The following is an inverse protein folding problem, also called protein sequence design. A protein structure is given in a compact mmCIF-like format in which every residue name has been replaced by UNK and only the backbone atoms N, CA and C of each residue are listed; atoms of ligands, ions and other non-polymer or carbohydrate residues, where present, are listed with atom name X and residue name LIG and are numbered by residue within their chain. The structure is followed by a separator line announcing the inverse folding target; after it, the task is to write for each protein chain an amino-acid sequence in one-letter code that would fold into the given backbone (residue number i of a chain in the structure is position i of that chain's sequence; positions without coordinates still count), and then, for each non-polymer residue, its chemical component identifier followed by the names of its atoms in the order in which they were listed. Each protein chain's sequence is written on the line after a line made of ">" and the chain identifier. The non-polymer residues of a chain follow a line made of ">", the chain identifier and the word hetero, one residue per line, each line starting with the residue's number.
data_IF_781174630245
#
_entry.id   IF_781174630245
#
_cell.length_a   1.000
_cell.length_b   1.000
_cell.length_c   1.000
_cell.angle_alpha   90.00
_cell.angle_beta   90.00
_cell.angle_gamma   90.00
#
_symmetry.space_group_name_H-M   'P 1'
#
loop_
_entity.id
_entity.type
_entity.pdbx_description
1 polymer ?
#
# COMPACT_ATOMS: atom_id res chain seq x y z
N UNK A 1 23.51 -16.79 5.69
CA UNK A 1 21.56 -16.96 5.74
C UNK A 1 21.31 -17.50 6.97
N UNK A 2 22.14 -18.12 7.72
CA UNK A 2 21.84 -18.58 9.14
C UNK A 2 21.31 -17.21 10.23
N UNK A 3 21.70 -16.13 9.99
CA UNK A 3 21.47 -15.15 10.76
C UNK A 3 20.46 -14.23 10.28
N UNK A 4 19.22 -14.36 8.92
CA UNK A 4 18.50 -13.36 9.23
C UNK A 4 16.79 -13.93 9.88
N UNK A 5 16.73 -13.14 10.86
CA UNK A 5 15.82 -13.28 11.99
C UNK A 5 14.44 -13.03 11.24
N UNK A 6 14.17 -11.91 10.25
CA UNK A 6 13.16 -10.80 9.62
C UNK A 6 12.86 -10.72 8.52
N UNK A 7 12.13 -10.88 7.13
CA UNK A 7 12.00 -10.15 6.16
C UNK A 7 10.91 -9.66 6.37
N UNK A 8 10.69 -8.25 6.48
CA UNK A 8 9.61 -7.56 6.58
C UNK A 8 9.11 -6.76 4.79
N UNK A 9 8.13 -6.73 4.12
CA UNK A 9 7.61 -6.40 3.01
C UNK A 9 6.50 -5.65 2.91
N UNK A 10 6.13 -4.78 1.84
CA UNK A 10 5.03 -4.34 1.80
C UNK A 10 4.27 -5.31 0.79
N UNK A 11 3.52 -5.07 0.56
CA UNK A 11 2.76 -6.09 -0.65
C UNK A 11 2.70 -5.27 -2.13
N UNK A 12 2.22 -3.90 -1.63
CA UNK A 12 2.35 -3.05 -2.77
C UNK A 12 3.92 -2.27 -2.24
N UNK A 13 4.86 -1.52 -2.79
CA UNK A 13 5.48 -0.65 -2.43
C UNK A 13 4.81 1.30 -2.44
N UNK A 14 3.91 1.40 -1.49
CA UNK A 14 3.74 2.35 -1.09
C UNK A 14 4.37 3.96 -1.66
N UNK A 15 5.31 3.76 -0.70
CA UNK A 15 5.78 4.91 -1.10
C UNK A 15 6.82 5.49 -2.51
N UNK A 16 7.29 3.99 -2.67
CA UNK A 16 8.19 3.81 -3.74
C UNK A 16 7.65 3.85 -5.16
N UNK A 17 6.00 4.29 -5.72
CA UNK A 17 5.87 4.55 -6.02
C UNK A 17 4.36 3.39 -6.58
N UNK A 18 3.42 3.27 -5.69
CA UNK A 18 2.82 2.19 -5.83
C UNK A 18 3.04 1.06 -6.86
N UNK A 19 4.25 0.79 -6.69
CA UNK A 19 5.13 -0.52 -7.39
C UNK A 19 4.69 -1.97 -6.86
N UNK A 20 3.73 -2.79 -7.54
CA UNK A 20 3.88 -4.21 -7.20
C UNK A 20 4.83 -4.87 -6.81
N UNK A 21 4.72 -5.41 -5.76
CA UNK A 21 5.90 -6.85 -5.72
C UNK A 21 6.39 -7.57 -7.03
N UNK A 22 7.18 -7.83 -7.77
CA UNK A 22 7.38 -9.08 -9.03
C UNK A 22 6.43 -9.98 -8.64
N UNK A 23 5.91 -11.00 -9.75
CA UNK A 23 5.39 -12.14 -9.29
C UNK A 23 6.57 -13.11 -8.79
N UNK A 24 5.99 -14.06 -7.38
CA UNK A 24 6.42 -15.04 -7.02
C UNK A 24 8.16 -14.36 -5.81
N UNK A 25 8.44 -13.36 -6.00
CA UNK A 25 9.65 -12.47 -5.24
C UNK A 25 9.62 -12.82 -3.39
N UNK A 26 8.30 -12.28 -3.02
CA UNK A 26 7.91 -12.53 -1.79
C UNK A 26 7.74 -13.89 -1.53
N UNK A 27 7.29 -14.69 -2.19
CA UNK A 27 7.18 -16.32 -2.10
C UNK A 27 8.69 -16.70 -1.34
N UNK A 28 8.99 -16.42 -2.73
CA UNK A 28 10.67 -17.50 -2.95
C UNK A 28 11.42 -16.34 -1.54
N UNK A 29 11.02 -15.23 -1.16
CA UNK A 29 12.13 -14.62 -0.35
C UNK A 29 11.69 -14.98 1.36
N UNK A 30 10.30 -15.58 1.15
CA UNK A 30 10.02 -15.98 2.62
C UNK A 30 10.41 -17.63 3.04
N UNK A 31 10.43 -18.14 1.96
CA UNK A 31 10.79 -19.31 1.71
C UNK A 31 12.30 -19.97 2.53
N UNK A 32 13.13 -18.59 1.57
CA UNK A 32 14.46 -19.15 1.84
C UNK A 32 14.64 -18.05 3.51
N UNK A 33 13.60 -17.46 3.92
CA UNK A 33 13.63 -16.74 5.34
C UNK A 33 13.27 -17.89 6.36
N UNK A 34 12.41 -18.34 5.45
CA UNK A 34 11.75 -19.09 7.00
C UNK A 34 12.07 -20.86 6.83
N UNK A 35 13.48 -21.07 5.66
CA UNK A 35 14.81 -21.85 6.21
C UNK A 35 15.70 -21.67 7.01
N UNK A 36 16.04 -20.75 6.65
CA UNK A 36 17.10 -19.98 8.09
C UNK A 36 16.30 -19.97 9.31
N UNK A 37 15.17 -20.07 9.46
CA UNK A 37 14.66 -19.81 10.83
C UNK A 37 13.74 -18.31 10.89
N UNK A 38 13.85 -17.28 10.04
CA UNK A 38 13.20 -15.88 10.26
C UNK A 38 12.27 -16.24 10.32
N UNK A 39 11.56 -14.91 10.26
CA UNK A 39 10.13 -14.99 10.49
C UNK A 39 9.69 -13.45 8.74
N UNK A 40 8.21 -13.96 8.90
CA UNK A 40 7.51 -12.86 7.45
C UNK A 40 6.80 -11.74 8.37
N UNK A 41 7.27 -10.45 8.68
CA UNK A 41 5.67 -9.44 8.66
C UNK A 41 5.51 -8.86 7.08
N UNK A 42 4.58 -8.86 6.58
CA UNK A 42 3.35 -7.89 6.27
C UNK A 42 2.96 -6.96 6.41
N UNK A 43 4.02 -5.86 5.68
CA UNK A 43 3.39 -4.35 6.20
C UNK A 43 2.07 -4.23 5.36
N UNK A 44 0.52 -3.97 5.82
CA UNK A 44 -0.32 -3.69 5.39
C UNK A 44 -0.92 -2.50 5.88
N UNK A 45 0.07 -1.73 6.24
CA UNK A 45 -0.31 -0.29 6.80
C UNK A 45 -0.87 0.43 5.38
N UNK A 46 -0.50 0.35 4.07
CA UNK A 46 -1.31 0.68 3.13
C UNK A 46 -2.33 -0.12 2.27
N UNK A 47 -1.97 -1.03 2.43
CA UNK A 47 -2.55 -2.24 1.31
C UNK A 47 -4.07 -2.86 2.47
N UNK A 48 -3.81 -2.77 3.45
CA UNK A 48 -4.90 -3.46 3.90
C UNK A 48 -6.18 -3.04 4.01
N UNK A 49 -6.91 -3.71 4.86
CA UNK A 49 -8.78 -3.16 4.70
C UNK A 49 -9.10 -3.10 3.48
N UNK A 50 -8.88 -3.59 2.51
CA UNK A 50 -9.83 -3.91 1.49
C UNK A 50 -9.44 -2.63 0.05
N UNK A 51 -8.41 -2.20 0.37
CA UNK A 51 -7.98 -1.12 -0.57
C UNK A 51 -7.46 -1.48 -1.93
N UNK A 52 -7.27 -2.52 -2.06
CA UNK A 52 -6.83 -3.09 -3.22
C UNK A 52 -7.57 -3.64 -4.30
N UNK A 53 -8.73 -3.81 -3.64
CA UNK A 53 -10.41 -4.23 -4.29
C UNK A 53 -10.38 -5.72 -4.31
N UNK A 54 -9.53 -6.08 -4.86
CA UNK A 54 -9.25 -8.02 -5.15
C UNK A 54 -9.37 -8.51 -4.08
N UNK A 55 -8.58 -8.27 -2.84
CA UNK A 55 -8.93 -9.02 -1.16
C UNK A 55 -8.31 -7.84 -0.31
N UNK A 56 -8.76 -8.61 1.14
CA UNK A 56 -8.76 -7.40 1.86
C UNK A 56 -8.02 -6.86 2.57
N UNK A 57 -6.49 -8.43 2.33
CA UNK A 57 -5.56 -7.85 2.63
C UNK A 57 -4.16 -7.95 1.69
N UNK A 58 -3.56 -7.39 1.36
CA UNK A 58 -2.00 -7.14 0.59
C UNK A 58 -1.14 -8.69 0.23
N UNK A 59 -0.73 -9.52 1.63
CA UNK A 59 -0.33 -10.97 0.97
C UNK A 59 -1.30 -12.12 0.90
N UNK A 60 -2.86 -11.93 0.63
CA UNK A 60 -3.54 -12.68 0.19
C UNK A 60 -3.21 -12.75 -1.18
N UNK A 61 -3.50 -11.37 -2.11
CA UNK A 61 -3.00 -11.08 -3.59
C UNK A 61 -1.83 -11.91 -3.73
N UNK A 62 -0.39 -11.73 -2.85
CA UNK A 62 0.82 -12.74 -3.23
C UNK A 62 0.50 -14.33 -2.99
N UNK A 63 -0.45 -14.68 -2.38
CA UNK A 63 -0.77 -16.04 -1.77
C UNK A 63 0.36 -16.61 -0.80
N UNK A 64 0.75 -15.78 0.10
CA UNK A 64 1.73 -16.02 0.94
C UNK A 64 0.67 -15.61 2.54
N UNK A 65 1.54 -16.42 3.54
CA UNK A 65 0.78 -16.39 4.87
C UNK A 65 2.26 -15.57 5.90
N UNK A 66 1.89 -14.49 6.19
CA UNK A 66 2.75 -13.86 7.45
C UNK A 66 2.49 -14.51 8.63
N UNK A 67 3.30 -14.46 9.10
CA UNK A 67 4.03 -15.21 10.89
C UNK A 67 3.13 -13.26 11.56
N UNK A 68 4.01 -11.84 11.39
CA UNK A 68 3.12 -11.31 11.69
C UNK A 68 2.64 -10.31 10.45
N UNK A 69 1.57 -9.17 11.25
CA UNK A 69 0.98 -8.22 9.61
C UNK A 69 0.83 -7.16 10.74
N UNK A 70 2.03 -5.87 10.33
CA UNK A 70 1.22 -4.62 10.83
C UNK A 70 0.35 -3.63 10.09
N UNK A 71 -0.44 -3.17 10.88
CA UNK A 71 -1.76 -2.28 10.16
C UNK A 71 -1.83 -0.81 10.58
N UNK A 72 -2.27 0.06 10.12
CA UNK A 72 -2.51 1.48 10.99
C UNK A 72 -3.83 2.41 10.00
N UNK A 73 -3.52 3.44 9.51
CA UNK A 73 -3.74 4.54 8.48
C UNK A 73 -5.37 4.19 8.43
N UNK A 74 -5.85 3.12 7.53
CA UNK A 74 -7.28 2.74 7.34
C UNK A 74 -7.89 2.53 8.33
N UNK A 75 -7.20 1.83 9.12
CA UNK A 75 -7.97 1.17 10.28
C UNK A 75 -8.27 2.10 11.49
N UNK A 76 -7.52 3.68 11.45
CA UNK A 76 -8.48 4.47 12.15
C UNK A 76 -9.18 5.75 11.26
N UNK A 77 -9.06 5.81 10.06
CA UNK A 77 -9.37 7.23 9.12
C UNK A 77 -9.04 8.11 9.66
N UNK A 78 -7.89 8.53 10.10
CA UNK A 78 -7.50 9.49 10.42
C UNK A 78 -7.47 9.62 11.59
N UNK A 79 -7.77 9.10 12.66
CA UNK A 79 -7.64 8.59 13.96
C UNK A 79 -6.16 7.69 14.39
N UNK A 80 -5.62 8.17 15.03
CA UNK A 80 -4.18 7.79 15.54
C UNK A 80 -4.28 6.16 16.41
N UNK A 81 -4.62 5.18 15.54
CA UNK A 81 -4.98 3.91 15.53
C UNK A 81 -3.51 2.86 14.68
N UNK A 82 -3.04 2.34 15.58
CA UNK A 82 -1.95 1.55 15.09
C UNK A 82 -2.64 -0.21 15.41
N UNK A 83 -1.87 -0.92 14.79
CA UNK A 83 -2.20 -2.29 15.29
C UNK A 83 -1.32 -3.62 14.99
N UNK A 84 -0.66 -4.69 15.56
CA UNK A 84 0.22 -5.37 14.77
C UNK A 84 -0.48 -7.09 15.55
N UNK A 85 -1.11 -7.67 14.26
CA UNK A 85 -1.22 -9.18 14.61
C UNK A 85 -0.15 -10.25 14.09
N UNK A 86 -0.23 -10.82 15.12
CA UNK A 86 1.13 -11.95 14.98
C UNK A 86 0.73 -13.41 15.29
N UNK A 87 1.37 -14.30 15.07
CA UNK A 87 1.48 -15.98 15.47
C UNK A 87 1.01 -16.10 16.95
N UNK A 88 0.56 -16.88 17.27
CA UNK A 88 0.44 -17.11 19.37
C UNK A 88 1.58 -17.45 19.75
N UNK A 89 2.74 -18.24 19.01
CA UNK A 89 4.54 -19.04 19.10
C UNK A 89 5.42 -16.97 19.30
N UNK A 90 4.88 -15.88 18.44
CA UNK A 90 5.31 -15.26 18.49
C UNK A 90 4.86 -14.42 19.65
N UNK A 91 3.62 -14.61 19.97
CA UNK A 91 3.11 -13.51 20.70
C UNK A 91 3.68 -13.84 21.91
N UNK A 92 3.46 -15.23 22.34
CA UNK A 92 4.25 -16.09 23.83
C UNK A 92 5.57 -15.73 23.78
N UNK A 93 6.44 -15.24 22.83
CA UNK A 93 7.71 -15.09 23.37
C UNK A 93 7.82 -13.48 23.85
N UNK A 94 6.86 -12.47 23.28
CA UNK A 94 6.32 -10.90 23.84
C UNK A 94 5.77 -11.22 25.32
N UNK A 95 4.81 -12.04 25.82
CA UNK A 95 4.54 -11.84 26.70
C UNK A 95 5.41 -11.64 28.18
N UNK A 96 6.71 -12.22 28.17
CA UNK A 96 7.43 -11.90 28.85
C UNK A 96 7.95 -10.52 29.24
N UNK A 97 7.94 -9.71 28.44
CA UNK A 97 8.22 -8.56 27.86
C UNK A 97 7.69 -7.66 28.35
N UNK A 98 8.64 -6.45 29.14
CA UNK A 98 7.64 -5.49 29.84
C UNK A 98 7.33 -4.39 28.36
N UNK A 99 6.15 -4.53 27.97
CA UNK A 99 5.65 -3.23 26.65
C UNK A 99 5.14 -2.08 27.73
N UNK A 100 5.27 -0.73 26.68
CA UNK A 100 4.23 0.16 27.53
C UNK A 100 4.02 1.22 26.06
N UNK A 101 2.62 1.55 25.94
CA UNK A 101 2.30 2.41 25.14
C UNK A 101 1.21 3.23 25.94
N UNK A 102 1.65 4.82 25.98
CA UNK A 102 0.99 5.87 26.92
C UNK A 102 -0.84 5.41 25.96
N UNK A 103 -0.32 5.83 25.18
CA UNK A 103 -1.65 5.93 23.92
C UNK A 103 -2.42 4.50 23.71
N UNK A 104 -1.66 3.76 23.91
CA UNK A 104 -2.38 2.48 23.65
C UNK A 104 -3.48 1.80 24.18
N UNK A 105 -4.65 1.41 23.15
CA UNK A 105 -5.63 0.75 23.82
C UNK A 105 -6.46 1.54 23.84
N UNK A 106 -6.50 3.02 24.46
CA UNK A 106 -7.61 3.70 24.24
C UNK A 106 -8.96 3.77 23.73
N UNK A 107 -9.95 3.97 24.75
CA UNK A 107 -11.30 3.38 24.28
C UNK A 107 -11.98 4.54 23.34
N UNK A 108 -11.18 5.52 22.84
CA UNK A 108 -11.73 6.36 21.68
C UNK A 108 -11.21 5.98 20.43
N UNK A 109 -10.09 5.70 20.43
CA UNK A 109 -9.44 5.04 19.57
C UNK A 109 -9.67 3.37 18.83
N UNK A 110 -10.16 2.89 20.23
CA UNK A 110 -10.73 1.46 20.05
C UNK A 110 -12.45 1.57 19.08
N UNK A 111 -12.84 2.70 19.76
CA UNK A 111 -14.34 3.27 19.33
C UNK A 111 -14.74 3.42 17.83
N UNK A 112 -13.37 4.25 17.14
CA UNK A 112 -13.34 4.68 15.89
C UNK A 112 -13.09 3.57 14.99
N UNK A 113 -11.93 2.83 15.59
CA UNK A 113 -11.37 1.88 15.09
C UNK A 113 -12.74 0.32 14.40
N UNK A 114 -13.68 0.11 15.33
CA UNK A 114 -14.72 -0.97 15.57
C UNK A 114 -15.53 -0.18 14.32
N UNK A 115 -16.08 1.07 14.48
CA UNK A 115 -16.96 1.58 13.35
C UNK A 115 -15.99 1.57 11.98
N UNK A 116 -15.03 2.42 11.87
CA UNK A 116 -14.25 1.68 10.51
C UNK A 116 -14.28 0.50 9.85
N UNK A 117 -14.49 -0.35 10.95
CA UNK A 117 -14.48 -1.68 10.20
C UNK A 117 -15.37 -2.22 9.83
N UNK A 118 -16.88 -1.65 10.69
CA UNK A 118 -18.12 -1.78 10.49
C UNK A 118 -18.70 -1.28 9.14
N UNK A 119 -18.14 0.20 8.58
CA UNK A 119 -18.63 0.73 7.69
C UNK A 119 -17.94 0.37 6.45
N UNK A 120 -16.55 -0.50 6.39
CA UNK A 120 -16.35 -1.15 5.01
C UNK A 120 -16.96 -2.35 4.93
N UNK A 121 -17.22 -2.94 5.82
CA UNK A 121 -18.18 -4.13 5.77
C UNK A 121 -19.54 -3.86 5.11
N UNK A 122 -20.60 -2.97 5.94
CA UNK A 122 -21.71 -2.16 5.74
C UNK A 122 -21.93 -1.59 4.00
N UNK A 123 -21.02 -0.70 3.87
CA UNK A 123 -21.18 -0.27 2.90
C UNK A 123 -20.42 -0.83 1.15
N UNK A 124 -19.85 -1.97 1.80
CA UNK A 124 -19.15 -2.64 0.93
C UNK A 124 -17.84 -1.96 -0.27
N UNK A 125 -17.21 -1.75 0.79
CA UNK A 125 -16.11 -0.31 0.84
C UNK A 125 -14.73 -1.20 -0.29
N UNK A 126 -14.28 -2.48 -0.43
CA UNK A 126 -13.66 -3.58 -0.73
C UNK A 126 -14.15 -3.43 -1.93
N UNK A 127 -15.81 -3.30 -2.36
CA UNK A 127 -16.13 -3.91 -3.46
C UNK A 127 -15.80 -2.95 -4.70
N UNK A 128 -16.61 -1.12 -3.84
CA UNK A 128 -16.03 -0.62 -4.41
C UNK A 128 -14.76 -0.07 -4.90
N UNK A 129 -13.76 0.05 -4.13
CA UNK A 129 -12.54 0.03 -4.39
C UNK A 129 -11.92 -0.78 -5.70
N UNK A 130 -12.37 -1.86 -5.84
CA UNK A 130 -12.27 -2.44 -7.37
C UNK A 130 -13.10 -2.06 -8.16
N UNK A 131 -13.99 -1.47 -8.35
CA UNK A 131 -14.67 -1.02 -9.41
C UNK A 131 -14.67 0.39 -9.58
N UNK A 132 -14.12 0.64 -8.60
CA UNK A 132 -13.77 2.30 -8.75
C UNK A 132 -12.05 2.44 -10.04
N UNK A 133 -11.44 1.33 -8.92
CA UNK A 133 -9.98 1.07 -9.44
C UNK A 133 -9.73 1.06 -10.81
N UNK A 134 -10.67 -0.07 -11.15
CA UNK A 134 -10.82 -0.58 -12.67
C UNK A 134 -11.46 0.55 -13.64
N UNK A 135 -12.04 1.31 -13.13
CA UNK A 135 -12.83 2.80 -13.66
C UNK A 135 -11.40 3.40 -13.89
N UNK A 136 -10.48 3.53 -12.93
CA UNK A 136 -9.48 4.51 -13.28
C UNK A 136 -8.29 4.24 -14.05
N UNK A 137 -7.76 2.68 -13.83
CA UNK A 137 -7.06 2.16 -14.53
C UNK A 137 -7.20 2.38 -16.01
N UNK A 138 -8.27 1.89 -16.32
CA UNK A 138 -8.96 1.98 -17.59
C UNK A 138 -9.11 3.29 -18.46
N UNK A 139 -9.20 4.38 -17.57
CA UNK A 139 -8.98 6.26 -18.00
C UNK A 139 -7.62 6.21 -18.14
N UNK A 140 -6.88 5.93 -17.26
CA UNK A 140 -5.47 6.21 -17.60
C UNK A 140 -4.51 5.62 -18.30
N UNK A 141 -4.64 4.44 -18.75
CA UNK A 141 -4.43 3.66 -19.94
C UNK A 141 -4.72 4.45 -21.24
N UNK A 142 -6.21 4.67 -21.36
CA UNK A 142 -6.41 5.51 -22.31
C UNK A 142 -5.50 6.80 -22.74
N UNK A 143 -5.62 7.44 -21.57
CA UNK A 143 -4.48 9.00 -21.22
C UNK A 143 -2.94 8.23 -21.65
N UNK A 144 -2.57 7.33 -21.02
CA UNK A 144 -0.99 6.63 -21.33
C UNK A 144 -0.79 6.87 -22.82
N UNK A 145 -2.30 6.08 -23.96
CA UNK A 145 -1.70 6.14 -25.40
C UNK A 145 -1.45 7.16 -25.75
N UNK A 146 -2.36 8.20 -25.49
CA UNK A 146 -2.10 9.98 -25.75
C UNK A 146 -1.25 10.39 -25.87
N UNK A 147 -0.44 10.63 -24.49
CA UNK A 147 0.93 11.03 -23.94
C UNK A 147 1.84 10.32 -23.77
N UNK A 148 3.23 10.72 -24.71
CA UNK A 148 4.32 9.73 -24.56
C UNK A 148 5.08 10.47 -22.87
N UNK A 149 4.24 10.83 -22.31
CA UNK A 149 4.88 11.41 -20.97
C UNK A 149 4.46 10.34 -20.04
N UNK A 150 3.51 9.32 -20.27
CA UNK A 150 2.88 8.92 -19.29
C UNK A 150 4.00 7.50 -19.59
N UNK A 151 5.00 6.97 -18.29
CA UNK A 151 5.64 5.74 -18.76
C UNK A 151 5.18 4.78 -18.66
N UNK A 152 4.29 4.96 -17.18
CA UNK A 152 3.63 3.56 -16.94
C UNK A 152 2.38 3.61 -16.16
N UNK A 153 1.27 3.23 -16.22
CA UNK A 153 0.41 3.46 -15.31
C UNK A 153 -0.35 2.05 -14.77
N UNK A 154 0.15 1.71 -13.05
CA UNK A 154 0.26 1.04 -12.59
C UNK A 154 -0.88 0.59 -11.51
N UNK A 155 -1.35 -0.77 -10.53
CA UNK A 155 -1.37 -0.48 -9.13
C UNK A 155 -2.55 -1.67 -9.20
N UNK A 156 -3.69 -1.19 -7.85
CA UNK A 156 -4.95 -2.57 -8.45
C UNK A 156 -5.61 -1.63 -7.05
N UNK A 157 -6.77 -1.95 -7.75
CA UNK A 157 -8.29 -0.85 -6.47
C UNK A 157 -8.12 0.40 -6.34
N UNK A 158 -8.02 0.67 -5.15
CA UNK A 158 -7.86 2.06 -4.75
C UNK A 158 -6.12 2.66 -4.80
N UNK A 159 -5.21 2.07 -5.30
CA UNK A 159 -3.96 2.23 -4.89
C UNK A 159 -2.93 1.87 -6.07
N UNK A 160 -3.05 3.79 -7.15
CA UNK A 160 -2.69 3.46 -8.65
C UNK A 160 -1.48 4.38 -8.14
N UNK A 161 -0.55 4.20 -9.44
CA UNK A 161 0.84 5.05 -9.52
C UNK A 161 0.64 5.34 -11.35
N UNK A 162 0.66 6.82 -11.65
CA UNK A 162 1.13 6.94 -12.82
C UNK A 162 2.57 7.63 -12.68
N UNK A 163 3.70 6.88 -13.98
CA UNK A 163 5.01 7.20 -13.89
C UNK A 163 4.92 8.44 -14.92
N UNK A 164 5.74 9.36 -14.17
CA UNK A 164 6.11 10.41 -15.52
C UNK A 164 7.30 10.28 -15.75
N UNK A 165 7.60 10.04 -17.46
CA UNK A 165 8.74 10.01 -18.22
C UNK A 165 9.11 11.41 -19.16
N UNK A 166 10.22 11.23 -19.65
CA UNK A 166 10.57 12.26 -20.56
C UNK A 166 9.83 12.19 -21.99
N UNK A 167 10.08 10.93 -22.35
CA UNK A 167 9.09 10.32 -22.97
C UNK A 167 9.14 8.99 -23.60
N UNK A 168 8.43 8.06 -23.60
CA UNK A 168 8.28 6.81 -23.21
C UNK A 168 8.38 6.17 -24.64
N UNK A 169 8.86 6.66 -25.86
CA UNK A 169 8.98 6.00 -27.23
C UNK A 169 10.30 6.18 -27.53
N UNK A 170 10.95 6.80 -26.95
CA UNK A 170 12.72 6.78 -26.46
C UNK A 170 13.09 6.17 -25.41
N UNK A 171 12.74 6.27 -24.65
CA UNK A 171 13.92 5.71 -23.21
C UNK A 171 12.75 5.73 -22.05
N UNK A 172 12.71 5.22 -20.80
CA UNK A 172 11.90 5.84 -19.66
C UNK A 172 12.82 6.24 -18.44
N UNK A 173 13.68 7.50 -19.18
CA UNK A 173 14.23 8.39 -18.23
C UNK A 173 13.19 9.11 -17.69
N UNK A 174 13.49 9.44 -16.51
CA UNK A 174 12.47 9.97 -15.48
C UNK A 174 11.95 11.49 -15.82
N UNK A 175 10.76 11.88 -15.93
CA UNK A 175 10.36 13.89 -15.65
C UNK A 175 11.54 14.31 -15.19
N UNK A 176 12.02 15.66 -15.68
CA UNK A 176 12.39 16.63 -15.00
C UNK A 176 11.72 16.81 -13.67
N UNK A 177 12.52 17.25 -12.81
CA UNK A 177 11.72 17.49 -11.33
C UNK A 177 11.26 18.25 -11.46
N UNK A 178 11.66 19.44 -12.09
CA UNK A 178 10.90 20.71 -12.02
C UNK A 178 9.62 20.58 -12.74
N UNK A 179 9.80 19.96 -13.82
CA UNK A 179 8.46 19.71 -14.80
C UNK A 179 7.33 19.16 -13.98
N UNK A 180 7.64 17.75 -13.60
CA UNK A 180 6.68 17.17 -12.56
C UNK A 180 6.33 17.89 -11.50
N UNK A 181 7.21 18.91 -10.77
CA UNK A 181 6.69 20.13 -9.68
C UNK A 181 5.18 20.35 -9.99
N UNK A 182 5.83 21.69 -11.58
CA UNK A 182 5.32 22.17 -11.68
C UNK A 182 3.50 21.92 -12.25
N UNK A 183 3.61 20.72 -13.11
CA UNK A 183 2.51 19.68 -13.24
C UNK A 183 1.59 19.46 -11.82
N UNK A 184 2.88 18.61 -10.80
CA UNK A 184 1.59 18.49 -9.74
C UNK A 184 1.25 19.67 -9.11
N UNK A 185 1.84 20.88 -9.21
CA UNK A 185 1.42 21.88 -8.54
C UNK A 185 0.02 22.34 -9.19
N UNK A 186 -0.09 22.22 -10.38
CA UNK A 186 -1.09 22.56 -11.38
C UNK A 186 -2.49 22.10 -10.92
N UNK A 187 -2.27 20.17 -10.25
CA UNK A 187 -3.65 19.78 -10.20
C UNK A 187 -4.50 20.26 -9.01
N UNK A 188 -4.29 21.21 -8.53
CA UNK A 188 -4.26 21.81 -7.28
C UNK A 188 -5.81 22.95 -7.62
N UNK A 189 -5.07 23.83 -9.14
CA UNK A 189 -6.35 24.28 -9.72
C UNK A 189 -7.44 23.61 -10.21
N UNK A 190 -7.35 22.58 -10.71
CA UNK A 190 -8.46 21.56 -10.99
C UNK A 190 -9.35 21.34 -9.79
N UNK A 191 -8.88 21.74 -8.13
CA UNK A 191 -9.37 21.03 -7.02
C UNK A 191 -9.19 19.56 -6.92
N UNK A 192 -7.76 19.06 -6.92
CA UNK A 192 -7.04 17.80 -6.89
C UNK A 192 -5.88 17.59 -6.52
N UNK A 193 -5.92 16.65 -5.26
CA UNK A 193 -4.77 16.57 -4.63
C UNK A 193 -4.45 15.05 -4.75
N UNK A 194 -3.12 15.08 -5.02
CA UNK A 194 -2.51 13.58 -4.91
C UNK A 194 -1.34 13.70 -4.34
N UNK A 195 -0.89 12.57 -4.19
CA UNK A 195 0.32 12.19 -3.89
C UNK A 195 1.93 12.44 -4.58
N UNK A 196 2.98 12.17 -4.30
CA UNK A 196 3.87 12.02 -4.78
C UNK A 196 4.83 11.18 -4.52
N UNK A 197 5.36 10.17 -5.43
CA UNK A 197 6.18 9.21 -4.61
C UNK A 197 7.29 8.81 -5.93
N UNK A 198 7.81 7.17 -5.90
CA UNK A 198 8.91 6.79 -6.84
C UNK A 198 9.98 7.46 -6.49
N UNK A 199 10.73 6.10 -6.95
CA UNK A 199 12.90 6.70 -6.26
C UNK A 199 12.89 8.04 -7.38
N UNK A 200 13.04 8.78 -7.97
CA UNK A 200 13.27 10.03 -8.73
C UNK A 200 11.71 11.15 -8.32
N UNK A 201 10.79 10.78 -7.59
CA UNK A 201 9.68 11.44 -6.95
C UNK A 201 9.00 12.21 -8.68
N UNK A 202 8.88 11.25 -9.25
CA UNK A 202 8.20 11.16 -10.77
C UNK A 202 6.88 10.67 -10.99
N UNK A 203 6.34 10.09 -9.83
CA UNK A 203 4.80 9.58 -9.39
C UNK A 203 4.20 9.98 -9.01
N UNK A 204 2.56 10.11 -9.60
CA UNK A 204 1.70 10.53 -9.17
C UNK A 204 1.06 9.34 -8.16
N UNK A 205 0.80 9.97 -6.90
CA UNK A 205 0.16 8.09 -6.39
C UNK A 205 -1.22 8.58 -6.12
N UNK A 206 -1.92 7.74 -6.69
CA UNK A 206 -3.42 7.98 -6.48
C UNK A 206 -4.14 7.17 -5.55
N UNK A 207 -4.68 7.23 -4.23
CA UNK A 207 -5.05 6.74 -3.22
C UNK A 207 -6.31 7.69 -2.64
N UNK A 208 -7.61 8.31 -3.14
CA UNK A 208 -8.71 8.15 -3.27
C UNK A 208 -9.29 7.65 -1.55
N UNK A 209 -10.28 8.36 -1.03
CA UNK A 209 -11.09 7.85 0.21
C UNK A 209 -11.76 6.46 -1.08
N UNK A 210 -12.16 5.39 0.14
CA UNK A 210 -12.73 4.66 -0.71
C UNK A 210 -14.36 4.62 -0.73
N UNK A 211 -14.43 5.18 0.09
CA UNK A 211 -16.23 5.80 -0.27
C UNK A 211 -16.70 6.96 -1.12
#
# INVERSE_FOLDING_TARGET
>A
ASRVSLFLAEPIMGVGGLCPQPCGFINEAVDHVKAAGGLYLSDEVQTGFGRPGSHYWGFEMLGTKPDIVSMAKQQGNGFPLAAVAMSKEVANCLAPKLTFSTYGGNPVAMAAGREVLKVIDDENLQQNSKDRGDQFLKGLNELKSKYKQIGDVRGTGLMIGVEMVKNRDENLDPMDATMFADIFEKTKDYGILFGKGGRYGNVFRIQPPMC
#
